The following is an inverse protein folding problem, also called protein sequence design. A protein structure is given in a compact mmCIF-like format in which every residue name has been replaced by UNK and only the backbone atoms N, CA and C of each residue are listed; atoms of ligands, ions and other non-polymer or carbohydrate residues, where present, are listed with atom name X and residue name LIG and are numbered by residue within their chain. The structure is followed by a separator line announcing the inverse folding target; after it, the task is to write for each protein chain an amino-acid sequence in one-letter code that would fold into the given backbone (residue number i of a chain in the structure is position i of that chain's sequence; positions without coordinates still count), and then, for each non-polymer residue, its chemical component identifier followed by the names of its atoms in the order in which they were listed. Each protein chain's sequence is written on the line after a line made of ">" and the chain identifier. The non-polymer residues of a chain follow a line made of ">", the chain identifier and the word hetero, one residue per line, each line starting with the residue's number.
data_IF_148795153807
#
_entry.id   IF_148795153807
#
_cell.length_a   1.000
_cell.length_b   1.000
_cell.length_c   1.000
_cell.angle_alpha   90.00
_cell.angle_beta   90.00
_cell.angle_gamma   90.00
#
_symmetry.space_group_name_H-M   'P 1'
#
loop_
_entity.id
_entity.type
_entity.pdbx_description
1 polymer ?
#
# COMPACT_ATOMS: atom_id res chain seq x y z
N UNK A 1 8.97 -2.49 -11.78
CA UNK A 1 10.23 -2.82 -10.75
C UNK A 1 9.79 -3.93 -10.08
N UNK A 2 10.93 -5.00 -10.16
CA UNK A 2 11.06 -5.72 -9.62
C UNK A 2 11.11 -5.59 -7.94
N UNK A 3 10.66 -6.25 -6.96
CA UNK A 3 10.86 -6.53 -5.55
C UNK A 3 12.00 -7.54 -5.21
N UNK A 4 13.14 -6.66 -4.44
CA UNK A 4 14.45 -7.38 -4.33
C UNK A 4 14.58 -7.74 -2.27
N UNK A 5 14.99 -8.58 -2.54
CA UNK A 5 15.11 -9.08 -0.56
C UNK A 5 16.51 -9.59 -1.01
N UNK A 6 17.40 -8.90 -0.61
CA UNK A 6 18.70 -9.24 0.01
C UNK A 6 19.58 -9.19 1.23
N UNK A 7 19.67 -10.29 2.03
CA UNK A 7 20.06 -10.29 3.04
C UNK A 7 19.36 -9.71 4.38
N UNK A 8 18.09 -10.23 4.19
CA UNK A 8 17.25 -9.72 5.10
C UNK A 8 17.14 -10.62 6.70
N UNK A 9 17.16 -10.03 7.75
CA UNK A 9 17.05 -10.43 9.18
C UNK A 9 16.23 -10.03 10.05
N UNK A 10 14.99 -10.12 10.81
CA UNK A 10 15.21 -9.51 11.71
C UNK A 10 15.05 -10.11 12.95
N UNK A 11 15.02 -9.13 14.04
CA UNK A 11 15.45 -10.34 15.20
C UNK A 11 14.34 -8.88 16.23
N UNK A 12 13.51 -9.87 17.07
CA UNK A 12 12.84 -9.30 18.35
C UNK A 12 13.68 -8.44 19.45
N UNK A 13 12.85 -7.68 19.61
CA UNK A 13 13.68 -6.78 20.97
C UNK A 13 13.80 -7.56 22.03
N UNK A 14 12.89 -9.08 22.20
CA UNK A 14 13.33 -9.84 23.12
C UNK A 14 14.93 -10.63 22.61
N UNK A 15 15.58 -10.32 21.67
CA UNK A 15 16.69 -10.59 20.51
C UNK A 15 16.10 -12.01 20.30
N UNK A 16 15.02 -12.62 20.13
CA UNK A 16 15.18 -13.87 19.42
C UNK A 16 15.11 -13.73 17.99
N UNK A 17 15.71 -14.34 17.25
CA UNK A 17 16.15 -14.29 15.54
C UNK A 17 14.65 -15.13 15.05
N UNK A 18 13.82 -14.09 14.30
CA UNK A 18 12.42 -14.62 13.94
C UNK A 18 12.82 -15.23 12.32
N UNK A 19 14.01 -14.10 11.37
CA UNK A 19 14.68 -15.00 10.38
C UNK A 19 15.72 -14.73 10.09
N UNK A 20 16.76 -15.28 9.17
CA UNK A 20 18.02 -14.75 8.93
C UNK A 20 18.16 -14.75 7.19
N UNK A 21 19.31 -13.95 6.88
CA UNK A 21 19.85 -14.07 5.33
C UNK A 21 18.99 -14.22 4.31
N UNK A 22 17.27 -14.18 4.37
CA UNK A 22 16.21 -14.33 3.48
C UNK A 22 17.04 -13.62 1.90
N UNK A 23 16.86 -14.21 0.77
CA UNK A 23 17.31 -13.71 -0.34
C UNK A 23 16.45 -14.00 -0.93
N UNK A 24 15.41 -13.50 -1.84
CA UNK A 24 14.54 -13.48 -3.15
C UNK A 24 14.33 -12.22 -4.12
N UNK A 25 13.98 -12.27 -5.33
CA UNK A 25 13.21 -11.36 -5.89
C UNK A 25 11.58 -11.96 -6.74
N UNK A 26 11.49 -11.00 -6.72
CA UNK A 26 9.59 -11.59 -7.57
C UNK A 26 9.93 -10.57 -8.31
N UNK A 27 9.67 -10.68 -9.61
CA UNK A 27 9.73 -10.16 -10.79
C UNK A 27 7.81 -10.00 -11.05
N UNK A 28 7.83 -8.82 -12.06
CA UNK A 28 6.64 -8.22 -12.76
C UNK A 28 6.13 -9.69 -13.16
N UNK A 29 4.59 -9.72 -12.96
CA UNK A 29 4.10 -10.55 -13.29
C UNK A 29 4.32 -12.29 -12.51
N UNK A 30 4.81 -11.76 -11.72
CA UNK A 30 4.95 -13.16 -11.11
C UNK A 30 4.06 -13.49 -9.91
N UNK A 31 3.70 -14.39 -9.57
CA UNK A 31 3.12 -14.59 -7.98
C UNK A 31 3.88 -15.65 -7.30
N UNK A 32 4.04 -15.30 -6.02
CA UNK A 32 4.95 -16.10 -5.07
C UNK A 32 4.16 -16.46 -3.66
N UNK A 33 3.72 -17.72 -3.35
CA UNK A 33 3.34 -17.90 -2.41
C UNK A 33 4.21 -17.95 -0.93
N UNK A 34 3.78 -17.00 0.06
CA UNK A 34 4.94 -17.61 1.49
C UNK A 34 3.95 -18.47 2.57
N UNK A 35 4.45 -19.56 2.78
CA UNK A 35 4.10 -20.72 3.17
C UNK A 35 5.02 -21.01 4.92
N UNK A 36 4.26 -20.93 5.74
CA UNK A 36 5.06 -21.70 6.98
C UNK A 36 3.55 -21.77 8.48
N UNK A 37 4.40 -22.26 8.99
CA UNK A 37 3.61 -22.20 10.68
C UNK A 37 3.41 -20.83 11.21
N UNK A 38 1.94 -20.72 11.59
CA UNK A 38 1.91 -19.25 12.88
C UNK A 38 2.96 -19.07 13.67
N UNK A 39 3.26 -18.01 13.63
CA UNK A 39 4.87 -16.99 14.75
C UNK A 39 5.84 -17.73 13.45
N UNK A 40 5.70 -18.07 12.50
CA UNK A 40 7.21 -18.02 11.67
C UNK A 40 8.00 -16.82 11.24
N UNK A 41 7.01 -15.55 11.23
CA UNK A 41 7.37 -14.28 11.02
C UNK A 41 6.71 -13.48 9.00
N UNK A 42 5.74 -14.85 8.72
CA UNK A 42 5.36 -14.63 7.45
C UNK A 42 4.90 -13.04 7.41
N UNK A 43 3.89 -12.50 8.48
CA UNK A 43 3.31 -11.21 8.76
C UNK A 43 4.03 -9.89 8.90
N UNK A 44 5.69 -10.58 9.53
CA UNK A 44 6.50 -9.88 9.93
C UNK A 44 7.46 -9.04 8.38
N UNK A 45 7.50 -10.25 7.57
CA UNK A 45 8.24 -10.18 6.25
C UNK A 45 7.45 -9.32 5.40
N UNK A 46 6.28 -9.27 5.15
CA UNK A 46 5.24 -8.40 4.30
C UNK A 46 5.27 -7.43 5.25
N UNK A 47 5.50 -7.31 6.53
CA UNK A 47 5.65 -5.97 7.06
C UNK A 47 6.57 -5.00 6.64
N UNK A 48 7.50 -5.84 6.54
CA UNK A 48 9.05 -5.30 6.37
C UNK A 48 9.19 -4.89 4.60
N UNK A 49 8.93 -5.87 3.97
CA UNK A 49 8.54 -5.06 2.22
C UNK A 49 7.44 -4.43 2.31
N UNK A 50 6.65 -3.83 2.94
CA UNK A 50 5.66 -2.90 2.65
C UNK A 50 6.33 -1.74 3.40
N UNK A 51 7.66 -1.47 4.13
CA UNK A 51 8.20 -0.33 4.59
C UNK A 51 8.01 -0.07 5.98
N UNK A 52 6.40 -1.13 6.30
CA UNK A 52 6.06 -0.48 7.80
C UNK A 52 6.91 -0.72 9.42
N UNK A 53 8.32 -1.79 8.50
CA UNK A 53 9.32 -1.95 9.89
C UNK A 53 10.49 -1.86 9.31
N UNK A 54 10.88 -1.73 9.75
CA UNK A 54 12.28 -1.58 9.39
C UNK A 54 13.27 -3.42 9.69
N UNK A 55 14.00 -3.77 8.82
CA UNK A 55 14.63 -4.67 9.07
C UNK A 55 15.69 -4.54 10.21
N UNK A 56 16.24 -5.59 10.64
CA UNK A 56 17.46 -5.71 11.69
C UNK A 56 18.43 -5.61 11.08
N UNK A 57 18.82 -6.05 9.57
CA UNK A 57 20.09 -5.95 8.78
C UNK A 57 19.30 -6.10 7.30
N UNK A 58 19.79 -6.09 6.62
CA UNK A 58 20.02 -6.59 4.69
C UNK A 58 18.68 -5.03 4.04
N UNK A 59 19.01 -5.21 2.87
CA UNK A 59 18.15 -4.00 2.06
C UNK A 59 17.14 -4.57 1.34
N UNK A 60 16.13 -3.92 1.09
CA UNK A 60 14.90 -3.72 0.10
C UNK A 60 14.82 -3.26 -1.08
N UNK A 61 14.62 -3.89 -2.20
CA UNK A 61 14.24 -2.95 -3.57
C UNK A 61 13.11 -2.99 -3.72
N UNK A 62 12.23 -2.17 -3.04
CA UNK A 62 11.21 -1.88 -4.19
C UNK A 62 10.32 -0.96 -4.61
N UNK A 63 9.23 -1.01 -5.47
CA UNK A 63 8.59 -0.20 -6.44
C UNK A 63 7.91 1.25 -5.11
N UNK A 64 7.75 1.93 -5.91
CA UNK A 64 6.76 2.79 -4.83
C UNK A 64 5.30 2.96 -5.03
N UNK A 65 4.85 2.12 -5.71
CA UNK A 65 3.50 1.85 -6.09
C UNK A 65 3.29 0.43 -5.54
N UNK A 66 3.91 0.06 -4.40
CA UNK A 66 3.51 -0.72 -3.38
C UNK A 66 2.59 -1.09 -2.63
N UNK A 67 1.53 -2.08 -2.41
CA UNK A 67 0.33 -2.17 -1.58
C UNK A 67 0.41 -2.69 -1.31
N UNK A 68 0.40 -3.05 0.38
CA UNK A 68 0.23 -3.94 1.40
C UNK A 68 -1.60 -3.60 1.62
N UNK A 69 -1.91 -5.15 1.74
CA UNK A 69 -3.15 -5.81 2.41
C UNK A 69 -3.39 -6.63 3.15
N UNK A 70 -3.04 -5.84 4.54
CA UNK A 70 -3.41 -7.00 5.83
C UNK A 70 -4.31 -7.33 5.96
N UNK A 71 -4.38 -8.76 7.09
CA UNK A 71 -4.76 -9.74 7.34
C UNK A 71 -6.21 -9.44 7.57
N UNK A 72 -6.31 -8.29 8.26
CA UNK A 72 -7.53 -8.20 9.27
C UNK A 72 -7.87 -6.66 8.62
N UNK A 73 -9.11 -6.75 8.17
CA UNK A 73 -9.89 -5.27 7.11
C UNK A 73 -10.86 -4.28 8.37
N UNK A 74 -10.74 -4.42 9.34
CA UNK A 74 -11.82 -3.59 10.30
C UNK A 74 -10.95 -2.29 10.18
N UNK A 75 -10.03 -2.42 9.95
CA UNK A 75 -9.34 -0.76 9.87
C UNK A 75 -10.22 0.29 8.64
N UNK A 76 -10.76 -0.41 7.46
CA UNK A 76 -11.47 0.71 7.11
C UNK A 76 -13.31 0.92 7.29
N UNK A 77 -13.53 0.36 8.58
CA UNK A 77 -14.78 -0.18 8.72
C UNK A 77 -15.52 1.48 8.69
N UNK A 78 -14.95 2.73 9.45
CA UNK A 78 -14.90 3.70 9.74
C UNK A 78 -15.05 4.97 8.43
N UNK A 79 -14.20 4.53 7.37
CA UNK A 79 -13.86 4.94 6.45
C UNK A 79 -15.25 5.04 5.88
N UNK A 80 -14.86 6.14 4.43
CA UNK A 80 -15.69 6.55 3.33
C UNK A 80 -15.13 5.41 2.19
N UNK A 81 -15.37 5.14 1.24
CA UNK A 81 -14.54 4.34 0.11
C UNK A 81 -13.65 5.58 -0.75
N UNK A 82 -13.72 6.66 -0.41
CA UNK A 82 -13.11 7.71 -1.15
C UNK A 82 -11.59 7.88 0.09
N UNK A 83 -11.94 7.72 1.08
CA UNK A 83 -10.91 7.72 2.22
C UNK A 83 -10.15 6.32 2.24
N UNK A 84 -10.80 4.99 2.26
CA UNK A 84 -10.23 3.63 1.78
C UNK A 84 -9.51 3.56 0.81
N UNK A 85 -9.56 4.19 -0.67
CA UNK A 85 -8.81 4.53 -1.60
C UNK A 85 -7.93 5.61 -1.59
N UNK A 86 -8.09 6.50 -0.40
CA UNK A 86 -7.01 7.76 -0.76
C UNK A 86 -7.02 8.70 -1.74
N UNK A 87 -8.16 8.99 -1.62
CA UNK A 87 -8.63 9.69 -3.11
C UNK A 87 -9.44 11.31 -2.08
N UNK A 88 -9.50 10.87 -0.87
CA UNK A 88 -10.42 11.88 -0.59
C UNK A 88 -10.20 12.86 -0.53
N UNK A 89 -8.49 13.85 -0.27
CA UNK A 89 -7.52 15.00 -0.52
C UNK A 89 -8.39 15.65 -1.62
N UNK A 90 -8.28 14.74 -3.03
CA UNK A 90 -8.19 14.92 -4.09
C UNK A 90 -9.57 15.63 -4.10
N UNK A 91 -10.56 14.30 -3.95
CA UNK A 91 -12.10 15.00 -4.24
C UNK A 91 -12.48 15.97 -3.60
N UNK A 92 -11.89 16.92 -2.46
CA UNK A 92 -11.97 17.50 -1.80
C UNK A 92 -11.79 18.63 -2.84
N UNK A 93 -10.47 18.58 -3.04
CA UNK A 93 -9.65 19.91 -3.33
C UNK A 93 -10.89 20.34 -4.74
N UNK A 94 -11.27 19.07 -5.57
CA UNK A 94 -11.83 19.21 -7.23
C UNK A 94 -13.05 19.73 -7.01
N UNK A 95 -13.72 19.57 -5.50
CA UNK A 95 -15.29 19.61 -5.17
C UNK A 95 -15.06 21.13 -4.74
N UNK A 96 -13.93 21.67 -4.00
CA UNK A 96 -13.89 23.04 -3.86
C UNK A 96 -13.69 23.93 -4.96
N UNK A 97 -12.96 23.80 -5.84
CA UNK A 97 -12.69 24.46 -7.20
C UNK A 97 -13.69 24.44 -8.14
N UNK A 98 -14.55 23.24 -8.08
CA UNK A 98 -15.23 23.86 -8.92
C UNK A 98 -16.15 24.60 -8.46
N UNK A 99 -16.74 24.96 -7.12
CA UNK A 99 -17.34 25.57 -6.23
C UNK A 99 -16.60 26.96 -6.05
N UNK A 100 -15.86 27.19 -7.24
CA UNK A 100 -15.16 28.36 -7.30
C UNK A 100 -14.43 29.04 -6.09
N UNK A 101 -13.71 27.42 -4.87
CA UNK A 101 -13.01 27.98 -4.30
C UNK A 101 -11.11 27.48 -4.88
N UNK A 102 -10.57 28.43 -5.88
CA UNK A 102 -9.58 28.27 -6.70
C UNK A 102 -8.44 28.77 -5.85
N UNK A 103 -7.96 28.17 -5.07
CA UNK A 103 -6.66 28.27 -3.92
C UNK A 103 -5.87 27.61 -4.75
N UNK A 104 -4.47 28.01 -4.57
CA UNK A 104 -3.17 27.52 -4.80
C UNK A 104 -3.33 26.52 -4.10
N UNK A 105 -3.43 26.04 -2.45
CA UNK A 105 -3.36 24.51 -1.63
C UNK A 105 -4.34 23.79 -2.54
N UNK A 106 -5.89 24.23 -3.01
CA UNK A 106 -6.36 23.19 -3.80
C UNK A 106 -5.80 22.50 -5.04
N UNK A 107 -5.41 23.61 -6.06
CA UNK A 107 -4.55 23.24 -7.02
C UNK A 107 -3.58 22.01 -6.87
N UNK A 108 -2.72 22.61 -5.80
CA UNK A 108 -1.60 21.66 -5.56
C UNK A 108 -1.89 20.47 -4.87
N UNK A 109 -2.88 20.13 -4.09
CA UNK A 109 -3.69 18.64 -3.30
C UNK A 109 -4.41 17.85 -4.45
N UNK A 110 -4.90 18.54 -5.53
CA UNK A 110 -5.09 17.77 -6.86
C UNK A 110 -4.18 17.48 -7.73
N UNK A 111 -2.97 18.25 -7.62
CA UNK A 111 -2.02 17.76 -8.46
C UNK A 111 -2.38 17.65 -10.23
N UNK A 112 -3.39 18.23 -10.92
CA UNK A 112 -3.51 18.31 -12.33
C UNK A 112 -4.54 16.40 -12.19
N UNK A 113 -5.07 16.64 -11.38
CA UNK A 113 -5.97 15.04 -11.41
C UNK A 113 -7.39 15.18 -11.73
N UNK A 114 -7.74 15.77 -12.63
CA UNK A 114 -9.18 16.44 -12.47
C UNK A 114 -9.95 15.17 -12.94
N UNK A 115 -9.63 14.04 -13.64
CA UNK A 115 -10.30 12.46 -13.73
C UNK A 115 -10.59 11.92 -12.33
N UNK A 116 -9.76 12.30 -11.21
CA UNK A 116 -9.95 11.22 -10.26
C UNK A 116 -11.48 10.30 -9.92
N UNK A 117 -12.16 10.87 -9.95
CA UNK A 117 -13.67 10.65 -9.44
C UNK A 117 -13.79 9.58 -10.77
N UNK A 118 -13.48 9.65 -12.13
CA UNK A 118 -14.31 9.38 -13.32
C UNK A 118 -13.28 8.00 -12.70
N UNK A 119 -12.11 7.95 -12.88
CA UNK A 119 -11.12 6.83 -12.85
C UNK A 119 -11.30 6.07 -11.86
N UNK A 120 -11.81 6.53 -10.83
CA UNK A 120 -12.06 6.14 -9.33
C UNK A 120 -13.46 4.80 -9.58
N UNK A 121 -14.45 5.76 -10.10
CA UNK A 121 -15.49 4.92 -10.11
C UNK A 121 -15.06 3.83 -11.67
N UNK A 122 -14.67 3.71 -12.21
CA UNK A 122 -14.34 2.81 -13.88
C UNK A 122 -13.63 1.83 -13.19
N UNK A 123 -12.67 2.23 -12.01
CA UNK A 123 -11.70 0.98 -11.65
C UNK A 123 -12.56 0.08 -10.45
N UNK A 124 -13.38 0.73 -9.65
CA UNK A 124 -14.56 0.48 -8.81
C UNK A 124 -15.22 -0.95 -9.65
N UNK A 125 -15.76 -0.27 -10.65
CA UNK A 125 -16.88 -0.62 -11.49
C UNK A 125 -16.01 -2.25 -12.05
N UNK A 126 -15.10 -1.96 -12.87
CA UNK A 126 -14.04 -3.14 -13.26
C UNK A 126 -14.15 -4.53 -12.70
N UNK A 127 -13.79 -4.20 -11.05
CA UNK A 127 -13.58 -5.27 -10.30
C UNK A 127 -15.21 -5.02 -9.49
N UNK A 128 -16.42 -4.82 -10.23
CA UNK A 128 -17.44 -5.23 -10.06
C UNK A 128 -17.98 -5.00 -8.32
N UNK A 129 -17.33 -4.25 -8.26
CA UNK A 129 -17.44 -3.17 -6.58
C UNK A 129 -18.55 -2.68 -6.38
N UNK A 130 -18.84 -1.86 -7.36
CA UNK A 130 -20.03 -0.55 -7.72
C UNK A 130 -20.51 -0.97 -8.87
N UNK A 131 -22.00 -1.40 -8.94
CA UNK A 131 -22.77 -0.99 -10.40
C UNK A 131 -23.21 0.21 -10.25
N UNK A 132 -23.63 0.65 -11.30
CA UNK A 132 -23.74 2.12 -11.74
C UNK A 132 -24.92 2.07 -12.69
#
# INVERSE_FOLDING_TARGET
>A
MPISIQQISYIHPDKEVLFSNLNFAISKGQKLGLVGNNGCGKSTLLQIIAGQLAPSSGVIVRPDDLYYIPQHFGQYDSLTIAQALQIDHKQKALHAILAGDASIENFSILNDDWNIEERSVAALDFLSLIHI
#
